data_IF_056436841464
#
_entry.id   IF_056436841464
#
_cell.length_a   1.000
_cell.length_b   1.000
_cell.length_c   1.000
_cell.angle_alpha   90.00
_cell.angle_beta   90.00
_cell.angle_gamma   90.00
#
_symmetry.space_group_name_H-M   'P 1'
#
loop_
_entity.id
_entity.type
_entity.pdbx_description
1 polymer ?
#
# COMPACT_ATOMS: atom_id res chain seq x y z
N UNK A 1 1.03 4.75 -16.95
CA UNK A 1 -0.16 5.26 -15.64
C UNK A 1 -0.47 4.06 -14.80
N UNK A 2 -0.78 3.13 -15.03
CA UNK A 2 -1.26 1.94 -13.69
C UNK A 2 0.57 1.56 -13.10
N UNK A 3 1.43 1.65 -13.76
CA UNK A 3 2.79 1.30 -12.91
C UNK A 3 3.15 2.04 -12.01
N UNK A 4 3.06 3.37 -12.42
CA UNK A 4 2.89 4.64 -11.54
C UNK A 4 2.62 4.95 -10.13
N UNK A 5 0.94 4.33 -10.43
CA UNK A 5 0.24 4.06 -9.19
C UNK A 5 0.59 3.18 -8.34
N UNK A 6 0.88 1.93 -9.08
CA UNK A 6 1.39 0.91 -8.19
C UNK A 6 2.63 1.32 -7.64
N UNK A 7 3.58 2.10 -8.06
CA UNK A 7 4.96 2.50 -7.50
C UNK A 7 4.56 3.59 -5.91
N UNK A 8 3.05 4.56 -6.76
CA UNK A 8 3.36 5.56 -5.49
C UNK A 8 2.22 5.12 -4.55
N UNK A 9 1.64 3.73 -4.98
CA UNK A 9 1.30 3.24 -3.13
C UNK A 9 2.15 2.10 -2.82
N UNK A 10 3.22 1.79 -3.45
CA UNK A 10 4.34 1.24 -2.60
C UNK A 10 4.72 2.08 -1.81
N UNK A 11 5.06 3.25 -2.33
CA UNK A 11 5.59 4.41 -1.16
C UNK A 11 4.89 4.42 -0.42
N UNK A 12 3.59 4.51 -0.07
CA UNK A 12 2.81 4.84 0.87
C UNK A 12 1.89 6.23 0.55
N UNK A 13 1.44 6.54 -0.86
CA UNK A 13 0.59 7.40 -1.06
C UNK A 13 -0.52 6.74 -1.05
N UNK A 14 -1.99 7.53 -0.28
CA UNK A 14 -2.61 6.77 -0.36
C UNK A 14 -3.87 6.91 -2.13
N UNK A 15 -4.80 6.44 -2.20
CA UNK A 15 -5.62 6.13 -3.28
C UNK A 15 -5.91 7.35 -3.61
N UNK A 16 -6.70 8.20 -2.75
CA UNK A 16 -7.43 9.70 -2.68
C UNK A 16 -6.14 10.82 -3.72
N UNK A 17 -4.72 10.78 -3.26
CA UNK A 17 -3.66 11.39 -3.71
C UNK A 17 -3.24 10.87 -5.25
N UNK A 18 -3.49 9.95 -5.27
CA UNK A 18 -3.10 8.95 -6.56
C UNK A 18 -4.20 9.48 -7.80
N UNK A 19 -5.59 9.11 -7.36
CA UNK A 19 -6.48 9.68 -8.05
C UNK A 19 -6.15 11.15 -8.57
N UNK A 20 -6.15 12.18 -7.74
CA UNK A 20 -5.59 13.43 -8.36
C UNK A 20 -4.30 13.46 -9.13
N UNK A 21 -3.73 12.88 -9.17
CA UNK A 21 -2.14 13.26 -9.68
C UNK A 21 -2.31 12.08 -10.48
N UNK A 22 -2.94 11.56 -11.06
CA UNK A 22 -3.11 10.06 -12.03
C UNK A 22 -4.69 10.81 -13.23
N UNK A 23 -5.27 12.02 -12.70
CA UNK A 23 -6.66 11.86 -13.37
C UNK A 23 -7.95 11.19 -13.33
N UNK A 24 -7.55 9.67 -12.35
CA UNK A 24 -8.48 8.90 -12.38
C UNK A 24 -9.77 9.10 -10.97
N UNK A 25 -10.64 8.04 -11.06
CA UNK A 25 -11.05 8.34 -9.89
C UNK A 25 -10.67 7.44 -8.92
N UNK A 26 -10.95 7.16 -7.53
CA UNK A 26 -9.79 6.51 -6.48
C UNK A 26 -10.41 5.09 -6.74
N UNK A 27 -11.48 4.97 -7.05
CA UNK A 27 -12.18 4.02 -7.28
C UNK A 27 -11.63 2.98 -8.01
N UNK A 28 -10.92 3.42 -9.60
CA UNK A 28 -9.93 2.96 -10.47
C UNK A 28 -8.49 2.77 -10.38
N UNK A 29 -8.68 3.33 -8.98
CA UNK A 29 -6.93 3.50 -8.80
C UNK A 29 -7.01 1.90 -7.35
N UNK A 30 -7.83 1.54 -6.90
CA UNK A 30 -8.16 0.71 -6.06
C UNK A 30 -8.79 -0.66 -6.54
N UNK A 31 -9.33 -0.22 -7.60
CA UNK A 31 -9.92 -1.73 -8.74
C UNK A 31 -8.66 -2.68 -9.23
N UNK A 32 -7.01 -1.32 -9.57
CA UNK A 32 -6.16 -1.99 -10.36
C UNK A 32 -5.05 -2.39 -9.03
N UNK A 33 -4.87 -1.98 -8.15
CA UNK A 33 -4.09 -2.45 -7.02
C UNK A 33 -5.18 -3.66 -6.72
N UNK A 34 -6.23 -3.66 -6.78
CA UNK A 34 -6.76 -5.38 -6.67
C UNK A 34 -6.65 -6.63 -7.76
N UNK A 35 -6.65 -5.84 -8.87
CA UNK A 35 -6.22 -6.85 -10.20
C UNK A 35 -4.80 -6.95 -9.72
N UNK A 36 -3.97 -6.21 -9.59
CA UNK A 36 -2.64 -6.48 -9.48
C UNK A 36 -2.19 -7.54 -8.38
N UNK A 37 -3.11 -7.33 -7.40
CA UNK A 37 -3.19 -8.40 -5.60
C UNK A 37 -3.31 -9.85 -6.51
N UNK A 38 -4.21 -10.41 -7.22
CA UNK A 38 -4.85 -11.07 -7.98
C UNK A 38 -3.80 -11.98 -8.40
N UNK A 39 -3.46 -11.12 -9.60
CA UNK A 39 -1.84 -11.21 -10.31
C UNK A 39 -1.08 -11.80 -10.45
N UNK A 40 -0.46 -10.99 -8.80
CA UNK A 40 0.43 -11.59 -8.46
C UNK A 40 0.55 -12.31 -7.11
N UNK A 41 -0.79 -12.58 -6.45
CA UNK A 41 -1.09 -14.12 -6.14
C UNK A 41 -0.73 -15.07 -6.92
N UNK A 42 -1.30 -14.78 -8.08
CA UNK A 42 -1.25 -16.16 -9.22
C UNK A 42 0.34 -16.16 -9.31
N UNK A 43 1.19 -15.36 -9.66
CA UNK A 43 2.62 -15.65 -9.54
C UNK A 43 3.32 -16.51 -8.90
N UNK A 44 3.01 -16.10 -7.48
CA UNK A 44 3.58 -16.45 -5.97
C UNK A 44 2.68 -18.04 -5.88
N UNK A 45 1.91 -17.97 -6.61
CA UNK A 45 1.21 -19.80 -6.25
C UNK A 45 2.28 -20.09 -7.57
N UNK A 46 2.87 -20.32 -8.62
CA UNK A 46 3.46 -20.48 -9.25
C UNK A 46 4.85 -20.58 -8.61
N UNK A 47 5.33 -19.62 -8.48
CA UNK A 47 6.65 -19.40 -7.70
C UNK A 47 7.06 -20.40 -7.09
N UNK A 48 5.52 -20.60 -5.61
CA UNK A 48 5.98 -21.53 -3.92
C UNK A 48 6.10 -22.84 -4.30
N UNK A 49 6.60 -23.36 -5.78
CA UNK A 49 7.44 -24.85 -5.75
C UNK A 49 8.65 -24.77 -5.42
N UNK A 50 9.42 -23.65 -5.16
CA UNK A 50 10.90 -23.59 -5.18
C UNK A 50 10.62 -22.47 -3.78
N UNK A 51 11.20 -23.28 -3.36
CA UNK A 51 12.48 -22.91 -1.66
C UNK A 51 12.69 -21.62 -0.81
N UNK A 52 12.46 -21.88 0.14
CA UNK A 52 13.13 -21.51 1.84
C UNK A 52 13.17 -20.03 1.34
N UNK A 53 11.99 -19.05 2.03
CA UNK A 53 12.84 -17.67 2.26
C UNK A 53 12.90 -16.95 3.31
N UNK A 54 13.77 -16.73 3.86
CA UNK A 54 14.18 -16.24 5.23
C UNK A 54 13.75 -15.05 5.34
N UNK A 55 12.90 -14.92 6.40
CA UNK A 55 12.26 -13.95 7.33
C UNK A 55 13.05 -13.00 8.37
N UNK A 56 13.94 -11.89 7.65
CA UNK A 56 14.21 -10.86 8.66
C UNK A 56 12.99 -9.89 9.56
N UNK A 57 13.32 -9.70 10.31
CA UNK A 57 12.44 -9.52 11.38
C UNK A 57 12.43 -8.11 11.51
N UNK A 58 11.85 -6.87 10.36
CA UNK A 58 11.64 -5.82 10.95
C UNK A 58 11.03 -5.11 12.37
N UNK A 59 11.99 -4.88 13.12
CA UNK A 59 11.65 -4.25 14.42
C UNK A 59 11.03 -2.63 14.55
N UNK A 60 9.71 -2.76 14.03
CA UNK A 60 8.71 -1.88 14.40
C UNK A 60 8.58 -1.25 15.85
N UNK A 61 9.71 -0.24 16.22
CA UNK A 61 9.22 0.26 17.70
C UNK A 61 7.75 1.45 16.82
N UNK A 62 6.83 1.00 17.84
CA UNK A 62 5.60 1.83 17.61
C UNK A 62 5.57 2.09 19.02
N UNK A 63 6.20 3.86 18.84
CA UNK A 63 6.81 4.72 20.35
C UNK A 63 4.62 5.26 20.45
N UNK A 64 4.30 5.27 20.89
CA UNK A 64 2.83 5.36 21.72
C UNK A 64 2.77 7.06 21.73
N UNK A 65 2.40 7.76 21.12
CA UNK A 65 2.01 8.95 20.43
C UNK A 65 1.05 9.23 21.88
N UNK A 66 1.11 9.96 22.92
CA UNK A 66 0.22 10.60 23.83
C UNK A 66 -0.81 11.24 23.24
N UNK A 67 -1.97 10.55 23.19
CA UNK A 67 -3.20 11.82 22.49
C UNK A 67 -3.50 13.14 23.86
N UNK A 68 -2.75 13.93 23.32
CA UNK A 68 -3.21 15.35 24.30
C UNK A 68 -4.06 16.03 23.37
N UNK A 69 -5.02 15.89 24.11
CA UNK A 69 -6.42 16.78 23.66
C UNK A 69 -6.13 17.45 24.50
N UNK A 70 -5.86 18.66 23.70
CA UNK A 70 -6.29 20.29 24.21
C UNK A 70 -6.91 20.64 22.51
N UNK A 71 -8.16 20.58 22.36
CA UNK A 71 -8.99 21.46 22.21
C UNK A 71 -9.35 22.53 22.92
N UNK A 72 -8.97 23.59 22.66
CA UNK A 72 -9.12 25.04 23.33
C UNK A 72 -8.48 26.16 22.41
N UNK A 73 -10.16 26.22 20.93
CA UNK A 73 -9.99 27.16 20.80
C UNK A 73 -11.27 27.80 20.41
N UNK A 74 -11.99 28.02 21.87
CA UNK A 74 -12.43 29.58 21.56
C UNK A 74 -12.47 29.96 23.22
#
# INVERSE_FOLDING_TARGET
MKKQALRLCLEGLGFRSIGRLSGVSNVSVLNWIRKFGKETQALHLESKKTERAEVDGMHAYAGSKKLSTDLDCR
#
